data_IF_264233403724
#
_entry.id   IF_264233403724
#
_cell.length_a   1.000
_cell.length_b   1.000
_cell.length_c   1.000
_cell.angle_alpha   90.00
_cell.angle_beta   90.00
_cell.angle_gamma   90.00
#
_symmetry.space_group_name_H-M   'P 1'
#
loop_
_entity.id
_entity.type
_entity.pdbx_description
1 polymer ?
#
# COMPACT_ATOMS: atom_id res chain seq x y z
N UNK A 1 3.96 -21.87 45.45
CA UNK A 1 3.90 -21.53 46.72
C UNK A 1 4.38 -20.51 47.66
N UNK A 2 2.99 -19.97 47.78
CA UNK A 2 3.33 -18.83 49.23
C UNK A 2 2.13 -19.15 50.07
N UNK A 3 3.03 -19.49 50.69
CA UNK A 3 2.53 -19.76 52.47
C UNK A 3 1.73 -18.74 53.23
N UNK A 4 0.49 -18.28 52.86
CA UNK A 4 -0.09 -17.32 54.04
C UNK A 4 0.26 -17.91 55.64
N UNK A 5 1.20 -17.22 55.95
CA UNK A 5 1.75 -17.48 57.27
C UNK A 5 0.66 -16.35 58.43
N UNK A 6 -0.65 -17.27 59.19
CA UNK A 6 -1.36 -16.44 59.78
C UNK A 6 -1.03 -15.75 60.90
N UNK A 7 -0.50 -14.82 61.34
CA UNK A 7 0.05 -14.48 62.34
C UNK A 7 -0.81 -14.62 63.89
N UNK A 8 -0.41 -15.47 64.76
CA UNK A 8 -1.68 -15.34 65.99
C UNK A 8 -0.86 -14.69 66.70
N UNK A 9 -1.40 -13.84 66.97
CA UNK A 9 -0.70 -12.70 68.44
C UNK A 9 -1.36 -13.22 69.58
N UNK A 10 -0.05 -13.95 70.41
CA UNK A 10 -1.28 -14.41 71.82
C UNK A 10 -1.30 -13.48 72.39
N UNK A 11 -2.25 -12.60 72.70
CA UNK A 11 -2.28 -12.02 73.79
C UNK A 11 -2.58 -12.70 75.33
N UNK A 12 -1.49 -12.50 76.21
CA UNK A 12 -1.17 -13.11 77.54
C UNK A 12 -2.45 -12.10 78.13
N UNK A 13 -3.19 -12.58 78.76
CA UNK A 13 -3.74 -11.74 79.65
C UNK A 13 -3.95 -12.62 81.27
N UNK A 14 -3.09 -11.62 82.18
CA UNK A 14 -2.71 -12.04 83.41
C UNK A 14 -4.29 -11.56 84.35
N UNK A 15 -4.89 -12.81 84.54
CA UNK A 15 -6.06 -12.68 85.39
C UNK A 15 -5.05 -12.69 86.75
N UNK A 16 -6.15 -11.29 87.04
CA UNK A 16 -6.19 -10.93 88.66
C UNK A 16 -7.33 -11.96 89.21
N UNK A 17 -7.28 -13.07 90.16
CA UNK A 17 -8.35 -13.54 90.98
C UNK A 17 -8.42 -12.40 92.18
N UNK A 18 -9.74 -11.55 91.98
CA UNK A 18 -10.60 -11.52 92.64
C UNK A 18 -12.21 -12.19 92.78
N UNK A 19 -12.25 -13.16 93.98
CA UNK A 19 -13.21 -14.04 94.19
C UNK A 19 -14.19 -13.34 94.17
N UNK A 20 -15.48 -13.53 93.47
CA UNK A 20 -16.74 -13.67 94.08
C UNK A 20 -17.42 -14.69 93.38
N UNK A 21 -17.73 -15.56 93.68
CA UNK A 21 -18.44 -16.68 93.66
C UNK A 21 -19.43 -17.45 92.50
N UNK A 22 -19.45 -17.27 91.14
CA UNK A 22 -20.51 -17.38 90.46
C UNK A 22 -20.25 -18.92 90.00
N UNK A 23 -20.99 -19.81 90.19
CA UNK A 23 -21.26 -21.51 89.48
C UNK A 23 -20.51 -21.03 88.41
N UNK A 24 -19.20 -21.70 87.66
CA UNK A 24 -18.74 -21.88 86.45
C UNK A 24 -19.90 -22.62 85.81
N UNK A 25 -20.25 -22.26 84.41
CA UNK A 25 -21.09 -23.20 83.77
C UNK A 25 -20.16 -23.90 82.53
N UNK A 26 -21.04 -25.24 82.42
CA UNK A 26 -20.26 -26.55 82.01
C UNK A 26 -20.73 -26.49 79.91
N UNK A 27 -20.22 -27.12 79.39
CA UNK A 27 -19.72 -26.87 77.79
C UNK A 27 -21.87 -27.81 77.67
N UNK A 28 -22.07 -27.39 76.84
CA UNK A 28 -23.60 -28.12 76.50
C UNK A 28 -22.99 -30.19 76.32
N UNK A 29 -22.15 -29.81 75.37
CA UNK A 29 -21.40 -31.22 74.84
C UNK A 29 -19.59 -30.98 74.62
N UNK A 30 -19.39 -31.68 74.41
CA UNK A 30 -17.93 -31.83 74.11
C UNK A 30 -17.26 -31.24 73.03
N UNK A 31 -16.37 -30.86 73.03
CA UNK A 31 -15.70 -30.06 71.39
C UNK A 31 -16.45 -31.09 70.23
N UNK A 32 -15.58 -32.49 70.55
CA UNK A 32 -15.71 -33.28 69.24
C UNK A 32 -17.32 -33.77 68.34
N UNK A 33 -18.35 -33.05 69.57
CA UNK A 33 -19.48 -33.53 69.02
C UNK A 33 -20.22 -32.49 68.38
N UNK A 34 -19.69 -31.29 68.39
CA UNK A 34 -20.29 -30.10 67.09
C UNK A 34 -19.54 -30.56 65.73
N UNK A 35 -18.71 -31.19 65.68
CA UNK A 35 -18.82 -31.03 64.00
C UNK A 35 -19.61 -31.53 62.89
N UNK A 36 -19.98 -30.79 61.95
CA UNK A 36 -20.77 -30.56 61.36
C UNK A 36 -22.28 -30.28 61.50
N UNK A 37 -22.13 -30.15 62.94
CA UNK A 37 -23.29 -29.80 63.00
C UNK A 37 -23.67 -28.05 62.55
N UNK A 38 -24.97 -27.74 62.28
CA UNK A 38 -25.69 -26.23 62.09
C UNK A 38 -24.90 -25.32 63.18
N UNK A 39 -24.03 -24.10 62.87
CA UNK A 39 -24.10 -23.47 63.81
C UNK A 39 -25.02 -22.74 64.37
N UNK A 40 -26.52 -21.91 64.12
CA UNK A 40 -27.12 -21.99 64.62
C UNK A 40 -27.60 -22.97 65.72
N UNK A 41 -27.57 -24.06 65.59
CA UNK A 41 -28.32 -24.90 67.01
C UNK A 41 -26.95 -24.69 67.91
N UNK A 42 -25.48 -24.82 67.33
CA UNK A 42 -24.35 -24.77 68.59
C UNK A 42 -24.69 -23.56 69.20
N UNK A 43 -24.92 -22.01 68.28
CA UNK A 43 -24.84 -21.27 69.35
C UNK A 43 -26.06 -21.23 70.24
N UNK A 44 -26.99 -21.35 69.76
CA UNK A 44 -28.62 -21.68 70.80
C UNK A 44 -28.34 -22.61 72.14
N UNK A 45 -27.83 -23.51 71.72
CA UNK A 45 -27.21 -24.63 72.70
C UNK A 45 -26.22 -23.84 73.90
N UNK A 46 -25.13 -22.86 73.35
CA UNK A 46 -24.33 -22.53 74.62
C UNK A 46 -24.95 -21.20 75.10
N UNK A 47 -25.94 -20.77 73.93
CA UNK A 47 -26.87 -19.40 74.53
C UNK A 47 -27.72 -20.22 75.78
N UNK A 48 -28.37 -20.98 75.98
CA UNK A 48 -29.16 -22.01 76.53
C UNK A 48 -28.54 -22.31 77.81
N UNK A 49 -27.15 -22.63 77.67
CA UNK A 49 -26.24 -23.20 79.18
C UNK A 49 -25.85 -21.99 79.62
N UNK A 50 -26.21 -20.24 79.12
CA UNK A 50 -26.03 -19.32 80.21
C UNK A 50 -23.99 -18.68 79.37
N UNK A 51 -23.81 -18.81 78.78
CA UNK A 51 -22.96 -18.31 77.90
C UNK A 51 -23.14 -16.82 77.93
N UNK A 52 -22.44 -15.59 77.69
CA UNK A 52 -23.04 -14.53 77.04
C UNK A 52 -21.71 -13.63 76.70
N UNK A 53 -20.78 -14.26 76.12
CA UNK A 53 -19.87 -13.92 75.04
C UNK A 53 -19.84 -15.05 74.10
N UNK A 54 -20.41 -14.83 73.01
CA UNK A 54 -20.67 -15.94 72.26
C UNK A 54 -20.75 -15.31 71.01
N UNK A 55 -19.35 -15.50 69.89
CA UNK A 55 -18.91 -14.99 68.34
C UNK A 55 -19.34 -16.12 67.38
N UNK A 56 -19.12 -16.18 66.06
CA UNK A 56 -18.77 -17.12 65.58
C UNK A 56 -17.72 -16.56 64.08
N UNK A 57 -16.90 -17.62 63.28
CA UNK A 57 -16.26 -16.66 63.08
C UNK A 57 -16.65 -17.92 61.59
N UNK A 58 -16.98 -17.34 60.28
CA UNK A 58 -17.38 -17.91 59.57
C UNK A 58 -15.97 -18.13 58.14
N UNK A 59 -15.92 -19.06 58.11
CA UNK A 59 -14.96 -19.61 56.88
C UNK A 59 -15.47 -19.70 55.30
N UNK A 60 -14.85 -19.04 54.77
CA UNK A 60 -15.80 -18.68 53.44
C UNK A 60 -15.15 -20.02 52.21
N UNK A 61 -15.21 -21.12 52.08
CA UNK A 61 -14.55 -22.24 51.56
C UNK A 61 -14.95 -22.95 50.70
N UNK A 62 -16.55 -23.07 51.20
CA UNK A 62 -17.14 -24.20 50.51
C UNK A 62 -17.58 -23.90 48.91
N UNK A 63 -16.79 -24.71 48.20
CA UNK A 63 -16.75 -24.61 46.58
C UNK A 63 -16.95 -26.50 45.83
N UNK A 64 -16.72 -26.84 44.66
CA UNK A 64 -16.56 -27.78 44.54
C UNK A 64 -15.68 -28.85 44.85
N UNK A 65 -16.12 -30.07 45.59
CA UNK A 65 -15.71 -31.38 46.22
C UNK A 65 -15.13 -30.61 47.68
N UNK A 66 -16.07 -29.70 48.22
CA UNK A 66 -15.40 -29.17 49.80
C UNK A 66 -16.21 -30.28 50.55
N UNK A 67 -15.74 -31.19 51.99
CA UNK A 67 -15.50 -31.82 52.35
C UNK A 67 -16.64 -31.36 53.76
N UNK A 68 -17.02 -29.79 53.45
CA UNK A 68 -17.84 -29.54 54.68
C UNK A 68 -19.44 -28.98 53.55
N UNK A 69 -20.12 -29.26 54.65
CA UNK A 69 -21.73 -28.92 54.35
C UNK A 69 -21.70 -27.22 54.55
N UNK A 70 -23.09 -26.40 53.69
CA UNK A 70 -23.06 -25.05 54.05
C UNK A 70 -23.83 -25.24 55.57
N UNK A 71 -23.10 -24.23 56.81
CA UNK A 71 -23.45 -24.15 58.11
C UNK A 71 -23.06 -24.89 59.16
N UNK A 72 -22.22 -25.85 58.58
CA UNK A 72 -21.46 -26.78 59.51
C UNK A 72 -20.44 -26.43 60.18
N UNK A 73 -20.64 -26.50 61.81
CA UNK A 73 -19.18 -26.31 62.50
C UNK A 73 -18.10 -26.99 62.11
N UNK A 74 -16.81 -26.62 62.11
CA UNK A 74 -15.57 -27.33 62.14
C UNK A 74 -15.34 -27.63 63.74
N UNK A 75 -15.42 -26.47 64.48
CA UNK A 75 -14.65 -25.98 65.67
C UNK A 75 -15.59 -25.36 66.74
N UNK A 76 -15.80 -25.58 68.10
CA UNK A 76 -15.78 -24.51 68.89
C UNK A 76 -15.00 -24.34 69.67
N UNK A 77 -14.59 -23.16 70.26
CA UNK A 77 -13.31 -23.18 71.40
C UNK A 77 -14.14 -22.18 72.21
N UNK A 78 -13.79 -22.53 73.59
CA UNK A 78 -14.24 -21.71 74.78
C UNK A 78 -13.13 -21.23 75.87
N UNK A 79 -12.60 -19.32 75.65
CA UNK A 79 -11.74 -18.74 75.97
C UNK A 79 -10.05 -19.77 75.70
N UNK A 80 -10.58 -19.63 74.05
CA UNK A 80 -8.98 -20.23 73.35
C UNK A 80 -9.04 -21.68 73.30
N UNK A 81 -9.69 -22.20 73.88
CA UNK A 81 -9.56 -23.77 74.31
C UNK A 81 -10.82 -24.68 73.33
N UNK A 82 -10.18 -25.59 72.05
CA UNK A 82 -10.11 -26.26 71.53
C UNK A 82 -11.04 -27.69 71.44
N UNK A 83 -10.38 -28.04 72.97
CA UNK A 83 -10.48 -29.27 73.49
C UNK A 83 -10.91 -29.70 74.85
N UNK A 84 -12.16 -29.66 74.70
CA UNK A 84 -12.94 -29.59 76.01
C UNK A 84 -13.83 -30.44 76.35
N UNK A 85 -14.61 -30.92 77.73
CA UNK A 85 -15.47 -32.29 77.93
C UNK A 85 -16.39 -30.88 78.54
N UNK A 86 -17.48 -31.73 78.57
CA UNK A 86 -19.04 -31.46 79.29
C UNK A 86 -18.59 -31.17 80.64
N UNK A 87 -17.77 -31.95 81.41
CA UNK A 87 -17.49 -31.57 83.56
C UNK A 87 -16.71 -30.29 82.89
N UNK A 88 -15.86 -29.79 82.32
CA UNK A 88 -14.97 -28.62 82.05
C UNK A 88 -16.16 -27.21 82.77
N UNK A 89 -15.96 -26.52 83.85
CA UNK A 89 -16.14 -25.63 84.10
C UNK A 89 -15.59 -23.81 83.80
N UNK A 90 -16.90 -23.07 83.27
CA UNK A 90 -16.06 -22.04 82.66
C UNK A 90 -16.77 -20.69 83.34
N UNK A 91 -15.94 -19.42 83.43
CA UNK A 91 -16.80 -18.22 83.70
C UNK A 91 -17.94 -18.28 82.68
N UNK A 92 -18.91 -17.38 82.97
CA UNK A 92 -20.56 -17.51 82.02
C UNK A 92 -19.87 -16.04 80.95
N UNK A 93 -18.61 -15.26 81.25
CA UNK A 93 -18.59 -14.46 79.74
C UNK A 93 -17.04 -14.83 79.04
N UNK A 94 -16.87 -16.37 79.41
CA UNK A 94 -15.74 -16.47 78.94
C UNK A 94 -15.93 -16.95 77.49
N UNK A 95 -15.13 -16.12 76.45
CA UNK A 95 -15.65 -15.74 75.09
C UNK A 95 -15.38 -17.42 74.45
N UNK A 96 -16.71 -17.88 73.53
CA UNK A 96 -17.09 -18.84 72.77
C UNK A 96 -16.97 -17.95 71.36
N UNK A 97 -16.21 -19.19 70.68
CA UNK A 97 -15.88 -19.13 69.52
C UNK A 97 -16.30 -20.34 68.85
N UNK A 98 -17.40 -20.16 67.56
CA UNK A 98 -17.74 -20.89 66.86
C UNK A 98 -17.25 -20.79 65.48
N UNK A 99 -16.71 -21.78 65.09
CA UNK A 99 -15.76 -21.67 63.74
C UNK A 99 -16.70 -22.66 62.78
N UNK A 100 -17.20 -22.16 61.58
CA UNK A 100 -18.14 -22.62 60.71
C UNK A 100 -17.70 -22.40 59.16
N UNK A 101 -18.38 -23.66 58.47
CA UNK A 101 -18.19 -23.44 57.17
C UNK A 101 -18.95 -22.59 55.78
N UNK A 102 -18.77 -21.83 55.36
CA UNK A 102 -20.21 -20.86 54.23
C UNK A 102 -19.64 -21.61 52.63
N UNK A 103 -20.73 -20.81 51.89
CA UNK A 103 -20.11 -20.84 50.28
C UNK A 103 -18.76 -19.91 49.91
N UNK A 104 -18.15 -20.46 49.48
CA UNK A 104 -17.04 -19.55 49.21
C UNK A 104 -17.68 -18.60 47.99
N UNK A 105 -17.15 -16.94 48.60
CA UNK A 105 -17.35 -15.66 47.84
C UNK A 105 -16.25 -15.56 46.17
N UNK A 106 -16.83 -15.29 45.22
CA UNK A 106 -16.05 -15.00 43.95
C UNK A 106 -16.17 -13.93 43.39
N UNK A 107 -15.60 -13.15 43.10
CA UNK A 107 -16.14 -11.78 42.11
C UNK A 107 -16.58 -12.32 40.60
N UNK A 108 -17.51 -11.18 40.42
CA UNK A 108 -17.97 -11.63 39.08
C UNK A 108 -17.95 -9.78 38.77
N UNK A 109 -17.40 -10.42 37.24
CA UNK A 109 -17.52 -8.79 36.38
C UNK A 109 -18.61 -9.05 35.13
N UNK A 110 -19.97 -8.28 35.17
CA UNK A 110 -20.96 -8.54 34.48
C UNK A 110 -20.58 -7.57 33.51
N UNK A 111 -21.03 -7.66 32.27
CA UNK A 111 -21.59 -6.54 31.25
C UNK A 111 -22.89 -6.65 30.67
N UNK A 112 -22.96 -6.04 30.41
CA UNK A 112 -24.69 -5.99 29.80
C UNK A 112 -24.70 -4.63 29.12
N UNK A 113 -24.77 -5.83 27.43
CA UNK A 113 -25.10 -4.73 26.60
C UNK A 113 -26.52 -4.39 25.99
N UNK A 114 -27.39 -3.25 26.22
CA UNK A 114 -28.59 -3.16 26.12
C UNK A 114 -29.22 -2.79 24.59
N UNK A 115 -29.43 -3.40 23.66
CA UNK A 115 -29.55 -2.95 22.33
C UNK A 115 -30.44 -2.42 22.08
N UNK A 116 -31.28 -1.05 21.81
CA UNK A 116 -32.00 -0.29 21.42
C UNK A 116 -33.22 -0.89 20.14
N UNK A 117 -34.17 -0.56 20.56
CA UNK A 117 -35.43 -1.20 19.48
C UNK A 117 -35.22 0.39 18.55
N UNK A 118 -35.24 0.31 17.54
CA UNK A 118 -35.07 1.57 16.77
C UNK A 118 -36.50 1.91 16.16
N UNK A 119 -37.62 0.92 16.71
CA UNK A 119 -38.91 1.37 15.50
C UNK A 119 -40.25 1.93 16.51
N UNK A 120 -39.58 1.42 18.27
CA UNK A 120 -41.06 1.57 18.84
C UNK A 120 -40.57 1.79 20.59
N UNK A 121 -41.18 1.71 21.09
CA UNK A 121 -41.24 2.23 22.61
C UNK A 121 -40.32 2.14 23.53
N UNK A 122 -39.18 3.03 23.86
CA UNK A 122 -38.25 3.18 24.80
C UNK A 122 -38.56 2.40 26.14
N UNK A 123 -38.42 1.38 26.76
CA UNK A 123 -38.37 0.75 27.80
C UNK A 123 -37.68 0.65 28.57
N UNK A 124 -36.74 0.88 29.80
CA UNK A 124 -36.08 0.77 30.96
C UNK A 124 -35.91 -0.72 31.59
N UNK A 125 -34.66 -1.53 31.70
CA UNK A 125 -34.47 -2.52 31.69
C UNK A 125 -33.68 -2.52 33.29
N UNK A 126 -34.27 -3.05 34.29
CA UNK A 126 -34.10 -3.69 35.68
C UNK A 126 -33.13 -4.97 35.37
N UNK A 127 -31.82 -4.92 36.23
CA UNK A 127 -31.29 -5.99 36.39
C UNK A 127 -31.36 -6.41 37.69
N UNK A 128 -31.60 -7.94 37.86
CA UNK A 128 -32.09 -8.64 39.49
C UNK A 128 -31.12 -9.67 39.31
N UNK A 129 -30.47 -9.57 40.36
CA UNK A 129 -29.71 -10.96 40.68
C UNK A 129 -29.91 -11.81 41.89
N UNK A 130 -30.53 -13.22 42.04
CA UNK A 130 -31.29 -13.58 42.99
C UNK A 130 -32.16 -13.11 44.09
N UNK A 131 -32.98 -12.03 43.34
CA UNK A 131 -33.94 -11.27 43.04
C UNK A 131 -33.76 -10.33 44.02
N UNK A 132 -32.69 -9.75 43.62
CA UNK A 132 -32.12 -8.34 44.48
C UNK A 132 -31.73 -7.67 43.68
N UNK A 133 -32.38 -6.61 43.26
CA UNK A 133 -32.00 -5.70 42.18
C UNK A 133 -30.83 -4.79 42.10
N UNK A 134 -29.82 -4.79 41.39
CA UNK A 134 -28.75 -4.30 41.07
C UNK A 134 -28.69 -2.85 40.39
N UNK A 135 -29.48 -2.58 39.61
CA UNK A 135 -29.35 -1.78 38.58
C UNK A 135 -30.59 -1.75 37.37
N UNK A 136 -30.52 0.20 37.10
CA UNK A 136 -31.70 -0.19 36.01
C UNK A 136 -30.43 0.52 35.04
N UNK A 137 -30.87 -0.22 33.87
CA UNK A 137 -30.73 0.76 32.80
C UNK A 137 -31.45 1.19 31.46
N UNK A 138 -31.06 2.18 30.81
CA UNK A 138 -32.11 2.97 29.91
C UNK A 138 -31.59 2.10 28.51
N UNK A 139 -32.64 2.38 27.77
CA UNK A 139 -32.88 2.19 26.32
C UNK A 139 -31.35 2.60 25.78
N UNK A 140 -31.22 1.42 25.02
CA UNK A 140 -29.60 1.41 24.26
C UNK A 140 -28.29 1.90 25.06
N UNK A 141 -28.35 1.59 26.72
CA UNK A 141 -27.27 2.11 27.72
C UNK A 141 -26.17 0.33 27.68
N UNK A 142 -25.50 0.30 27.58
CA UNK A 142 -24.62 -0.99 28.12
C UNK A 142 -23.55 -0.23 29.26
N UNK A 143 -23.46 -1.37 30.30
CA UNK A 143 -22.88 -1.26 31.87
C UNK A 143 -22.16 -2.68 31.96
N UNK A 144 -21.19 -2.14 32.97
CA UNK A 144 -20.32 -2.84 33.43
C UNK A 144 -20.74 -2.70 34.99
N UNK A 145 -20.81 -4.02 35.36
CA UNK A 145 -21.12 -4.48 37.13
C UNK A 145 -20.15 -5.09 37.32
N UNK A 146 -19.68 -5.05 38.84
CA UNK A 146 -18.49 -5.59 39.36
C UNK A 146 -19.33 -5.99 40.95
N UNK A 147 -19.26 -7.57 41.29
CA UNK A 147 -20.00 -8.03 42.32
C UNK A 147 -19.33 -9.17 42.95
N UNK A 148 -19.67 -9.72 44.43
CA UNK A 148 -19.67 -10.87 44.88
C UNK A 148 -20.56 -11.86 45.01
N UNK A 149 -20.34 -13.04 43.85
CA UNK A 149 -21.56 -14.26 44.71
C UNK A 149 -20.94 -15.10 45.08
N UNK A 150 -21.88 -16.40 46.21
CA UNK A 150 -21.46 -17.15 46.29
C UNK A 150 -21.04 -18.25 45.84
N UNK A 151 -20.12 -19.22 45.66
CA UNK A 151 -20.10 -20.34 45.05
C UNK A 151 -21.71 -20.96 43.87
N UNK A 152 -21.97 -21.27 43.18
CA UNK A 152 -23.18 -22.06 42.53
C UNK A 152 -23.82 -21.32 41.49
N UNK A 153 -25.47 -21.25 41.24
CA UNK A 153 -26.17 -21.09 40.26
C UNK A 153 -26.67 -19.49 40.68
N UNK A 154 -26.64 -18.69 40.31
CA UNK A 154 -27.41 -17.87 40.35
C UNK A 154 -28.29 -17.07 39.39
N UNK A 155 -29.23 -16.57 39.42
CA UNK A 155 -30.59 -16.35 38.70
C UNK A 155 -30.43 -14.92 38.16
N UNK A 156 -30.07 -14.36 36.85
CA UNK A 156 -29.30 -13.52 36.65
C UNK A 156 -31.24 -12.90 35.53
N UNK A 157 -31.50 -12.29 36.17
CA UNK A 157 -33.29 -11.23 35.68
C UNK A 157 -32.76 -10.17 35.31
N UNK A 158 -33.43 -10.08 33.69
CA UNK A 158 -33.74 -8.78 33.15
C UNK A 158 -34.85 -8.19 33.04
N UNK A 159 -35.97 -7.55 34.01
CA UNK A 159 -37.06 -7.31 33.76
C UNK A 159 -37.29 -5.78 33.07
N UNK A 160 -38.79 -5.08 32.49
CA UNK A 160 -39.04 -4.10 32.46
C UNK A 160 -39.30 -3.36 32.96
N UNK A 161 -38.83 -2.05 33.74
CA UNK A 161 -39.26 -1.69 34.65
C UNK A 161 -40.42 -1.14 35.12
N UNK A 162 -41.36 -1.17 34.25
CA UNK A 162 -42.68 -0.70 34.52
C UNK A 162 -43.81 -1.65 34.32
N UNK A 163 -43.14 -3.01 34.07
CA UNK A 163 -44.08 -4.18 34.06
C UNK A 163 -43.10 -5.60 34.66
N UNK A 164 -42.65 -5.80 35.20
CA UNK A 164 -41.73 -6.63 35.76
C UNK A 164 -42.32 -8.48 35.16
N UNK A 165 -42.99 -8.23 34.85
CA UNK A 165 -43.70 -10.04 34.19
C UNK A 165 -43.19 -9.40 33.10
N UNK A 166 -42.70 -8.67 32.24
CA UNK A 166 -42.07 -8.83 30.81
C UNK A 166 -40.59 -9.01 31.46
N UNK A 167 -39.87 -9.84 31.39
CA UNK A 167 -38.82 -10.37 31.46
C UNK A 167 -38.35 -11.25 30.79
N UNK A 168 -36.87 -11.15 31.07
CA UNK A 168 -35.69 -12.50 30.25
C UNK A 168 -34.84 -12.83 31.20
N UNK A 169 -34.67 -14.50 31.25
CA UNK A 169 -33.72 -14.74 32.05
C UNK A 169 -32.29 -15.33 31.79
N UNK A 170 -31.37 -15.42 32.61
CA UNK A 170 -30.25 -16.19 32.38
C UNK A 170 -29.36 -16.95 33.70
N UNK A 171 -28.61 -17.75 33.71
CA UNK A 171 -28.07 -18.61 34.90
C UNK A 171 -26.54 -18.75 34.50
N UNK A 172 -25.91 -17.77 36.15
CA UNK A 172 -24.62 -17.80 35.81
C UNK A 172 -24.06 -19.15 36.60
N UNK A 173 -23.34 -19.78 36.42
CA UNK A 173 -22.99 -20.70 37.50
C UNK A 173 -21.59 -20.18 37.95
N UNK A 174 -21.44 -19.76 39.31
CA UNK A 174 -20.10 -19.12 39.44
C UNK A 174 -19.41 -20.36 40.33
N UNK A 175 -17.89 -20.99 39.97
CA UNK A 175 -17.02 -21.81 40.47
C UNK A 175 -15.81 -21.29 40.68
N UNK A 176 -15.91 -19.97 40.35
CA UNK A 176 -14.86 -18.75 40.68
C UNK A 176 -14.78 -17.80 40.16
N UNK A 177 -13.53 -16.94 40.08
CA UNK A 177 -13.68 -15.49 39.79
C UNK A 177 -14.29 -15.49 38.37
N UNK A 178 -15.34 -14.95 37.72
CA UNK A 178 -15.76 -14.56 36.64
C UNK A 178 -16.16 -13.81 36.00
N UNK A 179 -16.08 -13.56 34.59
CA UNK A 179 -16.39 -12.07 33.89
C UNK A 179 -17.24 -13.01 32.63
N UNK A 180 -18.52 -12.44 32.70
CA UNK A 180 -19.34 -12.91 31.67
C UNK A 180 -20.03 -11.38 31.43
N UNK A 181 -20.67 -11.56 29.60
CA UNK A 181 -21.28 -10.60 29.04
C UNK A 181 -22.96 -11.18 28.87
N UNK A 182 -24.07 -10.57 28.79
CA UNK A 182 -25.01 -10.85 28.09
C UNK A 182 -25.80 -9.70 27.10
N UNK A 183 -26.17 -9.74 25.93
CA UNK A 183 -26.70 -8.71 25.18
C UNK A 183 -28.31 -8.90 25.13
N UNK A 184 -28.93 -7.36 25.63
CA UNK A 184 -30.72 -7.78 25.50
C UNK A 184 -31.15 -6.67 25.00
N UNK A 185 -32.43 -7.47 24.50
CA UNK A 185 -32.97 -6.61 24.23
C UNK A 185 -34.65 -6.67 24.57
N UNK A 186 -35.22 -5.82 25.05
CA UNK A 186 -36.46 -5.26 25.84
C UNK A 186 -37.66 -5.20 24.41
N UNK A 187 -38.92 -6.13 24.18
CA UNK A 187 -39.49 -6.13 23.41
C UNK A 187 -40.59 -6.05 23.83
N UNK A 188 -42.18 -5.84 23.81
CA UNK A 188 -43.49 -5.49 24.24
C UNK A 188 -43.84 -6.46 24.96
N UNK A 189 -43.22 -7.72 25.02
CA UNK A 189 -44.03 -8.79 25.89
C UNK A 189 -42.78 -9.90 25.93
N UNK A 190 -41.70 -9.41 26.04
CA UNK A 190 -40.33 -10.56 26.58
C UNK A 190 -39.36 -9.56 27.27
N UNK A 191 -38.19 -9.75 27.21
CA UNK A 191 -37.02 -9.56 27.36
C UNK A 191 -36.21 -10.82 26.80
N UNK A 192 -35.30 -10.46 25.75
CA UNK A 192 -34.43 -11.49 24.58
C UNK A 192 -33.65 -11.34 25.63
N UNK A 193 -32.53 -12.42 26.18
CA UNK A 193 -31.02 -12.44 26.68
C UNK A 193 -30.11 -13.03 25.44
N UNK A 194 -29.25 -13.08 25.64
CA UNK A 194 -28.04 -13.61 24.26
C UNK A 194 -26.97 -13.76 25.42
N UNK A 195 -26.58 -14.77 26.20
CA UNK A 195 -25.20 -14.67 27.12
C UNK A 195 -23.84 -14.97 25.69
N UNK A 196 -23.29 -13.68 25.53
CA UNK A 196 -22.03 -13.49 24.60
C UNK A 196 -20.83 -14.43 25.32
N UNK A 197 -20.72 -14.75 26.17
CA UNK A 197 -19.48 -15.23 27.18
C UNK A 197 -19.29 -15.38 28.29
N UNK A 198 -19.29 -16.62 28.72
CA UNK A 198 -18.83 -17.03 30.41
C UNK A 198 -17.23 -17.15 30.64
N UNK A 199 -16.44 -15.97 31.33
CA UNK A 199 -14.88 -16.56 31.33
C UNK A 199 -14.67 -16.57 32.88
N UNK A 200 -13.80 -17.92 33.17
CA UNK A 200 -13.47 -17.91 34.64
C UNK A 200 -12.03 -17.25 34.69
N UNK A 201 -11.79 -16.87 35.60
CA UNK A 201 -10.47 -16.55 35.78
C UNK A 201 -9.55 -17.63 36.26
N UNK A 202 -8.65 -18.22 35.59
CA UNK A 202 -7.90 -19.21 35.82
C UNK A 202 -6.39 -19.05 36.15
N UNK A 203 -5.48 -20.00 37.13
CA UNK A 203 -4.27 -20.07 37.21
C UNK A 203 -3.77 -20.86 36.08
N UNK A 204 -3.27 -20.36 35.17
CA UNK A 204 -2.60 -21.33 33.79
C UNK A 204 -1.37 -21.98 34.60
N UNK A 205 -0.95 -22.65 33.85
CA UNK A 205 0.17 -23.49 34.25
C UNK A 205 1.31 -23.37 33.25
N UNK A 206 2.47 -23.20 33.80
CA UNK A 206 3.64 -23.13 32.87
C UNK A 206 3.83 -23.88 31.55
N UNK A 207 3.81 -22.89 30.73
CA UNK A 207 4.05 -22.70 29.01
C UNK A 207 2.42 -23.22 28.49
N UNK A 208 1.33 -22.38 29.79
CA UNK A 208 -0.48 -22.57 28.54
C UNK A 208 -0.26 -21.13 28.64
N UNK A 209 -1.19 -20.72 27.62
CA UNK A 209 -2.15 -19.51 27.06
C UNK A 209 -3.37 -19.26 27.18
N UNK A 210 -3.85 -18.50 27.62
CA UNK A 210 -5.80 -18.37 27.91
C UNK A 210 -5.95 -17.48 26.36
N UNK A 211 -7.21 -17.91 25.52
CA UNK A 211 -7.76 -17.04 24.81
C UNK A 211 -8.84 -15.89 25.44
N UNK A 212 -8.56 -14.55 25.50
CA UNK A 212 -9.61 -13.73 26.27
C UNK A 212 -10.31 -13.31 25.19
N UNK A 213 -10.89 -13.78 24.40
CA UNK A 213 -11.52 -13.46 23.16
C UNK A 213 -11.94 -14.48 22.33
N UNK A 214 -13.03 -14.79 21.68
CA UNK A 214 -13.74 -16.03 20.99
C UNK A 214 -13.05 -15.02 19.08
N UNK A 215 -12.07 -16.20 18.39
CA UNK A 215 -11.98 -15.94 17.02
C UNK A 215 -13.08 -15.15 15.95
N UNK A 216 -14.44 -15.46 16.55
CA UNK A 216 -15.14 -14.33 15.53
C UNK A 216 -15.14 -12.95 16.07
N UNK A 217 -14.76 -13.01 17.19
CA UNK A 217 -14.43 -11.55 17.72
C UNK A 217 -13.50 -10.49 16.60
N UNK A 218 -12.92 -10.96 16.23
CA UNK A 218 -11.30 -10.97 15.87
C UNK A 218 -11.56 -10.49 13.94
N UNK A 219 -13.15 -11.28 13.21
CA UNK A 219 -13.52 -11.09 12.03
C UNK A 219 -13.33 -9.41 11.21
N UNK A 220 -12.47 -9.42 10.34
CA UNK A 220 -12.59 -7.76 9.54
C UNK A 220 -11.58 -6.83 10.76
N UNK A 221 -10.82 -7.58 11.62
CA UNK A 221 -9.88 -6.07 12.44
C UNK A 221 -8.62 -6.62 11.62
N UNK A 222 -7.67 -5.88 11.96
CA UNK A 222 -6.41 -5.56 10.90
C UNK A 222 -5.69 -7.08 12.10
N UNK A 223 -4.89 -7.93 10.65
CA UNK A 223 -4.27 -8.88 11.47
C UNK A 223 -3.31 -8.44 12.55
N UNK A 224 -2.46 -7.55 12.07
CA UNK A 224 -0.81 -6.55 12.89
C UNK A 224 -1.49 -6.62 14.28
N UNK A 225 -3.07 -6.11 14.64
CA UNK A 225 -3.35 -6.26 15.89
C UNK A 225 -3.39 -7.43 16.73
N UNK A 226 -4.25 -8.10 15.84
CA UNK A 226 -4.85 -9.43 15.97
C UNK A 226 -3.55 -10.38 16.56
N UNK A 227 -2.51 -10.52 15.74
CA UNK A 227 -1.06 -10.69 16.11
C UNK A 227 -0.98 -10.35 17.21
N UNK A 228 -0.79 -9.27 17.50
CA UNK A 228 -0.32 -8.24 18.66
C UNK A 228 -0.85 -8.97 20.02
N UNK A 229 -2.25 -9.30 19.80
CA UNK A 229 -3.03 -9.29 20.84
C UNK A 229 -3.10 -10.72 21.63
N UNK A 230 -2.85 -11.63 20.41
CA UNK A 230 -2.52 -13.19 20.40
C UNK A 230 -1.04 -13.34 21.45
N UNK A 231 0.24 -12.67 20.94
CA UNK A 231 1.36 -13.04 21.48
C UNK A 231 0.90 -12.28 22.98
N UNK A 232 0.42 -10.77 23.31
CA UNK A 232 0.48 -10.39 24.71
C UNK A 232 -1.10 -11.27 25.96
N UNK A 233 -1.32 -12.65 24.92
CA UNK A 233 -2.07 -13.50 25.97
C UNK A 233 -1.16 -14.80 25.97
N UNK A 234 0.27 -14.37 25.41
CA UNK A 234 1.06 -15.40 25.64
C UNK A 234 1.79 -16.87 24.77
N UNK A 235 1.00 -16.22 23.36
CA UNK A 235 0.75 -17.48 22.41
C UNK A 235 2.19 -16.97 21.44
N UNK A 236 3.11 -17.86 21.30
CA UNK A 236 4.69 -17.71 20.63
C UNK A 236 4.53 -18.61 19.21
N UNK A 237 3.49 -18.98 19.43
CA UNK A 237 3.88 -20.02 17.89
C UNK A 237 2.97 -19.76 16.72
N UNK A 238 2.74 -18.45 16.48
CA UNK A 238 2.01 -17.74 15.38
C UNK A 238 2.29 -17.23 13.76
N UNK A 239 1.87 -17.85 13.19
CA UNK A 239 1.74 -17.70 11.43
C UNK A 239 0.99 -16.82 10.69
N UNK A 240 0.99 -15.84 9.87
CA UNK A 240 0.42 -15.06 9.11
C UNK A 240 0.30 -15.80 7.74
N UNK A 241 -1.03 -16.06 7.39
CA UNK A 241 -0.78 -16.16 5.94
C UNK A 241 -1.64 -15.32 5.01
N UNK A 242 -1.21 -14.39 3.47
CA UNK A 242 -2.03 -13.53 3.14
C UNK A 242 -3.08 -14.09 2.12
N UNK A 243 -4.17 -13.58 1.52
CA UNK A 243 -5.05 -14.09 0.98
C UNK A 243 -5.27 -12.60 -0.29
N UNK A 244 -4.67 -12.68 -1.86
CA UNK A 244 -4.16 -12.07 -2.54
C UNK A 244 -5.94 -11.47 -3.36
N UNK A 245 -7.26 -11.34 -2.61
CA UNK A 245 -8.12 -11.90 -3.08
C UNK A 245 -8.61 -9.94 -3.19
N UNK A 246 -8.12 -8.86 -2.78
CA UNK A 246 -8.78 -7.50 -2.92
C UNK A 246 -8.28 -7.00 -3.99
N UNK A 247 -9.31 -7.10 -5.12
CA UNK A 247 -9.60 -6.46 -6.56
C UNK A 247 -9.92 -5.18 -6.70
N UNK A 248 -10.89 -4.68 -5.64
CA UNK A 248 -11.65 -3.28 -5.62
C UNK A 248 -12.10 -3.30 -3.68
N UNK A 249 -12.30 -2.07 -3.60
CA UNK A 249 -11.74 -1.55 -2.28
C UNK A 249 -13.09 -2.04 -1.42
N UNK A 250 -13.78 -3.23 -1.04
CA UNK A 250 -14.73 -3.69 -0.45
C UNK A 250 -14.06 -3.83 0.79
N UNK A 251 -13.07 -4.46 0.75
CA UNK A 251 -12.35 -5.29 2.25
C UNK A 251 -11.06 -4.72 2.25
N UNK A 252 -10.74 -4.09 3.65
CA UNK A 252 -9.55 -3.36 4.08
C UNK A 252 -8.41 -3.92 3.75
N UNK A 253 -7.34 -4.36 3.61
CA UNK A 253 -6.10 -4.28 3.08
C UNK A 253 -5.36 -4.56 4.43
N UNK A 254 -5.09 -5.74 5.02
CA UNK A 254 -4.68 -6.52 6.38
C UNK A 254 -5.95 -7.24 7.19
N UNK A 255 -7.61 -7.43 6.52
CA UNK A 255 -8.52 -7.32 7.06
C UNK A 255 -8.02 -8.71 7.80
N UNK A 256 -8.88 -8.94 8.92
CA UNK A 256 -8.46 -10.32 9.12
C UNK A 256 -10.34 -11.29 8.28
N UNK A 257 -9.39 -12.23 7.84
CA UNK A 257 -10.28 -13.66 7.07
C UNK A 257 -10.85 -14.39 8.39
N UNK A 258 -9.39 -15.46 8.93
CA UNK A 258 -10.08 -16.21 10.04
C UNK A 258 -8.48 -16.60 10.65
N UNK A 259 -8.86 -17.36 11.56
CA UNK A 259 -7.71 -17.86 12.65
C UNK A 259 -8.06 -19.15 12.63
N UNK A 260 -7.41 -20.04 12.27
CA UNK A 260 -6.97 -21.25 13.08
C UNK A 260 -5.81 -21.62 14.46
N UNK A 261 -6.28 -22.84 15.15
CA UNK A 261 -5.55 -23.52 16.00
C UNK A 261 -5.47 -24.88 16.01
N UNK A 262 -3.92 -25.16 16.04
CA UNK A 262 -3.96 -26.54 15.72
C UNK A 262 -4.39 -27.56 13.99
N UNK A 263 -4.53 -26.34 13.53
CA UNK A 263 -5.59 -27.15 12.19
C UNK A 263 -7.17 -26.85 12.05
N UNK A 264 -7.61 -26.40 13.59
CA UNK A 264 -8.87 -26.22 13.42
C UNK A 264 -9.71 -24.57 13.52
N UNK A 265 -10.54 -24.45 12.65
CA UNK A 265 -11.22 -23.24 12.43
C UNK A 265 -11.72 -22.80 14.11
N UNK A 266 -11.19 -21.73 14.09
CA UNK A 266 -11.65 -20.69 15.27
C UNK A 266 -11.26 -21.12 16.59
N UNK A 267 -11.88 -20.30 17.85
CA UNK A 267 -11.71 -20.87 19.26
C UNK A 267 -12.76 -20.04 19.72
N UNK A 268 -12.96 -20.34 20.91
CA UNK A 268 -13.76 -19.86 21.99
C UNK A 268 -12.92 -19.42 22.89
N UNK A 269 -13.33 -17.82 23.53
CA UNK A 269 -12.97 -17.19 24.69
C UNK A 269 -13.20 -18.14 25.85
N UNK A 270 -12.19 -18.29 26.62
CA UNK A 270 -11.75 -18.86 27.65
C UNK A 270 -10.78 -20.23 27.16
N UNK A 271 -10.51 -20.98 26.22
CA UNK A 271 -10.00 -22.14 25.88
C UNK A 271 -8.33 -21.58 26.25
N UNK A 272 -7.94 -23.15 26.53
CA UNK A 272 -6.87 -22.84 27.44
C UNK A 272 -5.73 -23.62 26.43
N UNK A 273 -4.73 -23.36 25.71
CA UNK A 273 -4.07 -24.43 24.81
C UNK A 273 -2.34 -23.87 25.06
N UNK A 274 -1.72 -24.99 24.82
CA UNK A 274 -0.02 -24.57 24.66
C UNK A 274 0.64 -23.51 23.82
N UNK A 275 1.13 -22.86 24.81
CA UNK A 275 1.98 -21.57 24.51
C UNK A 275 2.43 -21.36 23.23
N UNK A 276 3.07 -22.86 22.82
CA UNK A 276 3.24 -22.74 21.38
C UNK A 276 2.83 -23.69 20.44
N UNK A 277 1.14 -23.55 20.29
CA UNK A 277 0.03 -24.23 19.64
C UNK A 277 0.32 -23.58 18.68
N UNK A 278 0.01 -23.79 17.37
CA UNK A 278 0.29 -23.30 15.96
C UNK A 278 -1.11 -22.72 16.04
N UNK A 279 -0.99 -21.76 15.76
CA UNK A 279 -1.94 -20.61 15.57
C UNK A 279 -1.74 -19.28 13.80
N UNK A 280 -2.59 -20.12 12.85
CA UNK A 280 -2.71 -19.31 11.93
C UNK A 280 -3.87 -18.34 11.60
N UNK A 281 -2.91 -17.09 11.08
CA UNK A 281 -4.01 -15.65 10.95
C UNK A 281 -3.78 -15.78 9.66
N UNK A 282 -5.27 -15.56 8.35
CA UNK A 282 -5.26 -15.52 7.60
C UNK A 282 -5.68 -13.80 7.26
N UNK A 283 -5.39 -12.84 6.67
CA UNK A 283 -5.67 -11.93 6.46
C UNK A 283 -5.64 -11.19 4.57
N UNK A 284 -6.88 -11.04 4.21
CA UNK A 284 -6.95 -10.44 3.32
C UNK A 284 -5.82 -9.14 2.47
N UNK A 285 -5.72 -9.60 1.54
CA UNK A 285 -4.66 -8.23 1.37
C UNK A 285 -5.08 -8.17 -0.71
N UNK A 286 -3.75 -6.91 -0.85
CA UNK A 286 -4.08 -6.30 -2.71
C UNK A 286 -3.90 -7.75 -3.03
N UNK A 287 -4.67 -8.04 -4.48
CA UNK A 287 -4.24 -9.00 -5.57
C UNK A 287 -2.82 -8.73 -5.93
N UNK A 288 -2.85 -7.40 -6.58
CA UNK A 288 -1.35 -6.92 -6.50
C UNK A 288 0.12 -7.24 -6.00
N UNK A 289 -0.43 -7.52 -4.68
CA UNK A 289 0.77 -7.58 -3.89
C UNK A 289 1.30 -9.48 -3.77
N UNK A 290 0.27 -10.01 -4.44
CA UNK A 290 0.77 -11.70 -4.63
C UNK A 290 2.10 -11.45 -5.50
N UNK A 291 2.91 -12.55 -4.71
CA UNK A 291 4.43 -12.48 -5.50
C UNK A 291 4.15 -13.35 -7.03
N UNK A 292 3.07 -14.14 -7.52
CA UNK A 292 2.99 -14.38 -8.58
C UNK A 292 2.82 -13.26 -9.99
N UNK A 293 2.08 -11.89 -9.37
CA UNK A 293 1.34 -11.00 -10.27
C UNK A 293 2.62 -10.15 -9.95
N UNK A 294 3.17 -9.86 -9.18
CA UNK A 294 4.72 -8.92 -8.78
C UNK A 294 5.76 -9.54 -9.88
N UNK A 295 6.11 -10.99 -9.99
CA UNK A 295 6.90 -11.77 -10.36
C UNK A 295 6.35 -11.60 -12.44
N UNK A 296 5.40 -11.51 -12.56
CA UNK A 296 4.71 -11.54 -14.03
C UNK A 296 5.15 -9.86 -14.41
N UNK A 297 4.12 -9.14 -13.93
CA UNK A 297 4.52 -7.57 -13.94
C UNK A 297 5.39 -7.08 -14.07
N UNK A 298 7.04 -7.56 -13.58
CA UNK A 298 8.17 -7.24 -13.76
C UNK A 298 9.03 -7.92 -14.88
N UNK A 299 8.63 -9.35 -15.10
CA UNK A 299 8.72 -9.70 -16.32
C UNK A 299 8.21 -9.52 -18.20
N UNK A 300 7.15 -8.62 -17.59
CA UNK A 300 6.26 -8.01 -19.20
C UNK A 300 7.44 -6.13 -19.09
N UNK A 301 7.26 -5.84 -17.89
CA UNK A 301 7.83 -4.73 -17.72
C UNK A 301 9.38 -4.95 -18.36
N UNK A 302 10.58 -6.03 -17.96
CA UNK A 302 11.79 -6.03 -18.63
C UNK A 302 11.44 -6.31 -20.19
N UNK A 303 10.23 -7.21 -20.53
CA UNK A 303 9.91 -7.56 -22.13
C UNK A 303 10.19 -6.33 -22.81
N UNK A 304 9.09 -5.51 -22.02
CA UNK A 304 9.09 -4.27 -22.63
C UNK A 304 10.09 -3.48 -23.08
N UNK A 305 10.87 -3.35 -21.18
CA UNK A 305 11.98 -2.40 -22.16
C UNK A 305 12.78 -2.73 -22.60
N UNK A 306 13.10 -4.37 -23.16
CA UNK A 306 14.08 -4.93 -24.19
C UNK A 306 13.11 -4.59 -25.50
N UNK A 307 12.12 -4.58 -25.70
CA UNK A 307 11.46 -4.36 -27.22
C UNK A 307 11.68 -3.00 -27.21
N UNK A 308 12.03 -2.06 -26.22
CA UNK A 308 11.90 -0.42 -26.55
C UNK A 308 13.09 -0.19 -26.47
N UNK A 309 14.50 -1.20 -26.33
CA UNK A 309 15.94 -0.60 -26.58
C UNK A 309 16.31 -1.27 -28.27
N UNK A 310 15.46 -2.39 -28.09
CA UNK A 310 15.72 -3.01 -29.47
C UNK A 310 14.86 -2.08 -30.92
N UNK A 311 13.47 -1.66 -30.37
CA UNK A 311 13.34 -0.56 -31.13
C UNK A 311 13.95 0.68 -31.35
N UNK A 312 14.69 1.07 -30.69
CA UNK A 312 15.31 2.25 -30.24
C UNK A 312 17.11 2.18 -30.99
N UNK A 313 17.30 0.53 -30.76
CA UNK A 313 18.71 0.42 -32.13
C UNK A 313 18.27 0.42 -33.21
N UNK A 314 16.92 -0.23 -33.64
CA UNK A 314 16.71 -0.13 -34.90
C UNK A 314 16.71 0.93 -35.72
N UNK A 315 15.56 2.55 -34.83
CA UNK A 315 15.45 3.44 -35.27
C UNK A 315 16.83 4.29 -35.45
N UNK A 316 18.26 4.10 -34.48
CA UNK A 316 19.23 4.31 -34.84
C UNK A 316 20.16 4.21 -36.13
N UNK A 317 20.19 2.88 -36.10
CA UNK A 317 20.69 1.98 -37.60
C UNK A 317 19.98 3.31 -38.71
N UNK A 318 18.47 2.83 -38.76
CA UNK A 318 18.12 3.48 -39.88
C UNK A 318 18.52 5.08 -40.02
N UNK A 319 18.20 5.88 -39.31
CA UNK A 319 18.99 7.00 -39.31
C UNK A 319 20.39 7.23 -39.49
N UNK A 320 21.44 6.99 -38.66
CA UNK A 320 22.40 6.27 -39.29
C UNK A 320 22.92 6.20 -40.83
N UNK A 321 21.67 5.07 -41.37
CA UNK A 321 22.08 4.74 -42.90
C UNK A 321 21.35 6.25 -43.82
N UNK A 322 20.24 6.72 -43.47
CA UNK A 322 19.64 8.27 -43.82
C UNK A 322 20.77 9.36 -43.99
N UNK A 323 21.47 9.23 -43.00
CA UNK A 323 22.56 10.23 -42.82
C UNK A 323 23.68 10.19 -43.80
N UNK A 324 23.69 8.83 -43.69
CA UNK A 324 25.19 8.02 -44.67
C UNK A 324 24.70 8.45 -46.62
N UNK A 325 23.35 8.25 -46.59
CA UNK A 325 22.27 8.14 -48.16
C UNK A 325 22.68 9.66 -48.20
N UNK A 326 22.05 10.54 -47.65
CA UNK A 326 22.16 12.05 -47.67
C UNK A 326 23.23 12.52 -47.74
N UNK A 327 24.76 12.08 -47.18
CA UNK A 327 25.81 12.61 -47.33
C UNK A 327 26.33 12.75 -48.32
N UNK A 328 26.11 11.12 -49.12
CA UNK A 328 26.60 10.48 -50.60
C UNK A 328 26.17 11.45 -51.84
N UNK A 329 24.58 11.59 -51.54
CA UNK A 329 23.46 12.25 -52.46
C UNK A 329 24.42 14.21 -52.30
N UNK A 330 24.52 14.60 -51.17
CA UNK A 330 24.99 15.96 -51.08
C UNK A 330 26.34 15.86 -52.06
N UNK A 331 27.46 15.19 -51.40
CA UNK A 331 28.82 14.77 -52.21
C UNK A 331 28.48 14.86 -53.42
N UNK A 332 27.92 13.95 -54.00
CA UNK A 332 27.17 13.71 -55.68
C UNK A 332 26.97 15.17 -56.22
N UNK A 333 26.06 15.96 -55.45
CA UNK A 333 25.13 17.07 -56.17
C UNK A 333 26.68 17.85 -56.16
N UNK A 334 27.04 18.08 -54.91
CA UNK A 334 28.74 18.93 -54.86
C UNK A 334 29.99 18.89 -56.27
N UNK A 335 29.90 17.64 -56.15
CA UNK A 335 30.67 17.06 -57.78
C UNK A 335 30.49 17.33 -59.31
N UNK A 336 28.92 17.49 -58.87
CA UNK A 336 28.17 17.43 -60.34
C UNK A 336 28.04 19.35 -60.56
N UNK A 337 28.10 20.18 -59.22
CA UNK A 337 27.41 21.68 -59.37
C UNK A 337 29.14 22.28 -59.96
N UNK A 338 30.54 21.40 -59.08
CA UNK A 338 31.62 21.78 -59.48
C UNK A 338 31.83 21.28 -61.41
N UNK A 339 31.78 20.22 -61.84
CA UNK A 339 31.81 19.45 -63.39
C UNK A 339 30.64 20.54 -64.06
N UNK A 340 29.55 21.30 -63.44
CA UNK A 340 28.86 22.04 -64.59
C UNK A 340 29.91 23.63 -64.42
N UNK A 341 30.19 23.91 -63.55
CA UNK A 341 30.57 25.37 -63.23
C UNK A 341 32.37 25.76 -63.52
N UNK A 342 32.72 24.14 -64.12
CA UNK A 342 34.33 24.37 -65.04
C UNK A 342 33.76 25.39 -65.82
N UNK A 343 34.89 26.46 -66.12
CA UNK A 343 35.35 27.13 -67.02
C UNK A 343 36.41 26.22 -67.98
N UNK A 344 36.54 26.06 -69.08
CA UNK A 344 37.41 25.57 -69.84
C UNK A 344 38.22 27.04 -70.84
N UNK A 345 39.28 27.12 -70.81
CA UNK A 345 40.25 27.69 -71.13
C UNK A 345 41.11 27.50 -71.99
N UNK A 346 41.82 27.93 -72.97
CA UNK A 346 42.89 27.63 -73.40
C UNK A 346 43.98 26.74 -72.83
N UNK A 347 44.14 27.25 -71.52
CA UNK A 347 45.31 26.50 -70.47
C UNK A 347 44.68 25.14 -70.07
N UNK A 348 43.74 24.94 -70.16
CA UNK A 348 42.99 23.72 -69.27
C UNK A 348 42.09 22.95 -70.38
N UNK A 349 41.84 23.29 -71.71
CA UNK A 349 40.91 22.70 -72.75
C UNK A 349 41.87 22.99 -73.95
N UNK A 350 42.62 21.91 -74.82
CA UNK A 350 43.32 21.36 -75.91
C UNK A 350 42.34 21.76 -76.91
N UNK A 351 41.45 21.17 -77.17
CA UNK A 351 40.45 21.21 -77.76
C UNK A 351 39.85 22.80 -78.17
N UNK A 352 39.77 23.42 -77.40
CA UNK A 352 39.02 24.77 -77.14
C UNK A 352 40.61 25.86 -78.12
N UNK A 353 41.45 25.36 -77.61
CA UNK A 353 42.89 26.51 -77.96
C UNK A 353 42.95 25.72 -79.62
N UNK A 354 42.67 24.34 -80.16
CA UNK A 354 42.67 23.59 -81.44
C UNK A 354 41.87 24.98 -81.93
N UNK A 355 40.28 25.16 -81.20
CA UNK A 355 39.60 25.51 -82.85
C UNK A 355 39.64 27.16 -82.56
N UNK A 356 39.95 27.57 -81.48
CA UNK A 356 40.06 29.06 -81.53
C UNK A 356 41.73 29.86 -82.24
N UNK A 357 42.66 28.62 -82.78
CA UNK A 357 43.87 28.99 -83.57
C UNK A 357 43.44 28.80 -84.87
N UNK A 358 42.40 27.96 -85.19
CA UNK A 358 42.26 27.70 -86.70
C UNK A 358 41.55 28.38 -87.69
N UNK A 359 41.90 28.76 -88.79
CA UNK A 359 41.29 29.78 -89.60
C UNK A 359 40.74 29.68 -90.78
N UNK A 360 39.69 28.87 -90.39
CA UNK A 360 38.70 28.12 -91.07
C UNK A 360 37.79 28.73 -90.97
N UNK A 361 36.40 28.98 -91.51
CA UNK A 361 35.20 29.24 -91.07
C UNK A 361 34.19 27.95 -90.88
N UNK A 362 34.38 27.33 -91.72
CA UNK A 362 33.84 26.03 -91.32
C UNK A 362 34.46 25.14 -91.29
N UNK A 363 34.69 23.99 -90.37
CA UNK A 363 35.10 22.24 -90.08
C UNK A 363 34.71 21.65 -88.73
N UNK A 364 34.67 19.98 -89.22
CA UNK A 364 34.38 18.98 -88.22
C UNK A 364 34.53 19.48 -87.15
N UNK A 365 35.65 19.45 -86.69
CA UNK A 365 36.23 19.92 -85.18
C UNK A 365 35.20 21.09 -84.51
N UNK A 366 34.64 22.13 -84.83
CA UNK A 366 33.57 22.67 -84.78
C UNK A 366 32.14 22.12 -84.32
N UNK A 367 31.91 21.47 -84.95
CA UNK A 367 30.72 20.37 -84.80
C UNK A 367 30.65 19.61 -83.39
N UNK A 368 32.04 18.99 -83.37
CA UNK A 368 32.76 17.98 -82.32
C UNK A 368 32.79 18.75 -81.20
N UNK A 369 32.90 20.09 -81.47
CA UNK A 369 33.48 20.91 -79.86
C UNK A 369 32.18 21.46 -78.98
N UNK A 370 31.39 21.81 -80.54
CA UNK A 370 30.18 22.50 -79.90
C UNK A 370 29.16 21.65 -79.28
N UNK A 371 29.11 19.87 -79.94
CA UNK A 371 28.66 18.50 -79.70
C UNK A 371 28.83 18.13 -78.00
N UNK A 372 30.03 18.01 -77.83
CA UNK A 372 30.86 17.70 -76.47
C UNK A 372 31.04 19.08 -75.56
N UNK A 373 30.94 20.33 -75.41
CA UNK A 373 30.72 21.27 -74.67
C UNK A 373 29.80 21.83 -74.92
N UNK A 374 28.48 21.38 -75.15
CA UNK A 374 27.52 22.08 -74.99
C UNK A 374 27.02 22.64 -73.75
N UNK A 375 26.47 23.92 -73.61
CA UNK A 375 25.66 24.36 -72.55
C UNK A 375 27.26 24.29 -71.24
N UNK A 376 28.57 24.06 -71.81
CA UNK A 376 29.68 24.46 -70.92
C UNK A 376 30.42 25.76 -70.86
N UNK A 377 30.86 26.23 -69.68
CA UNK A 377 31.40 27.54 -69.89
C UNK A 377 32.88 27.94 -70.76
N UNK A 378 32.97 28.13 -71.78
CA UNK A 378 34.50 28.63 -71.91
C UNK A 378 34.52 30.21 -72.12
N UNK A 379 36.45 30.19 -71.97
CA UNK A 379 36.43 31.55 -71.57
C UNK A 379 37.95 31.88 -72.54
N UNK A 380 38.11 32.96 -72.82
CA UNK A 380 38.90 33.13 -74.13
C UNK A 380 38.74 35.00 -74.55
N UNK A 381 40.15 35.21 -74.70
CA UNK A 381 39.99 36.58 -75.68
C UNK A 381 39.84 36.65 -76.94
N UNK A 382 38.99 37.46 -77.43
CA UNK A 382 38.78 37.98 -78.84
C UNK A 382 38.49 39.33 -79.11
N UNK A 383 37.73 39.37 -80.31
CA UNK A 383 37.54 40.90 -80.65
C UNK A 383 35.67 40.76 -80.97
N UNK A 384 35.30 41.90 -81.23
CA UNK A 384 34.55 42.38 -82.07
C UNK A 384 34.65 42.45 -83.10
N UNK A 385 33.90 41.50 -84.25
CA UNK A 385 33.84 42.03 -86.34
C UNK A 385 33.08 42.45 -86.41
N UNK A 386 31.79 42.15 -86.00
CA UNK A 386 30.82 43.10 -86.05
C UNK A 386 29.39 43.30 -84.95
N UNK A 387 28.83 44.46 -84.88
CA UNK A 387 27.57 44.68 -84.22
C UNK A 387 26.55 44.91 -85.27
N UNK A 388 25.49 44.08 -85.15
CA UNK A 388 24.37 44.20 -86.14
C UNK A 388 22.73 44.32 -85.14
N UNK A 389 21.65 45.34 -85.22
CA UNK A 389 20.46 45.64 -85.16
C UNK A 389 19.75 43.51 -85.49
N UNK A 390 19.34 43.34 -84.24
CA UNK A 390 18.77 42.12 -84.74
C UNK A 390 17.19 42.23 -85.14
N UNK A 391 17.19 41.54 -86.26
CA UNK A 391 15.80 41.85 -86.94
C UNK A 391 15.65 43.63 -87.07
N UNK A 392 14.46 43.61 -86.84
CA UNK A 392 13.99 45.39 -87.06
C UNK A 392 13.75 46.24 -85.12
N UNK A 393 15.24 45.06 -84.37
CA UNK A 393 14.99 46.41 -82.85
C UNK A 393 16.23 46.84 -83.17
N UNK A 394 15.78 48.08 -82.36
CA UNK A 394 16.95 49.05 -82.60
C UNK A 394 17.84 48.65 -80.81
N UNK A 395 17.49 47.97 -80.08
CA UNK A 395 18.29 47.85 -78.77
C UNK A 395 18.57 46.32 -78.71
N UNK A 396 18.41 45.51 -79.40
CA UNK A 396 18.62 44.10 -79.42
C UNK A 396 19.92 43.74 -80.76
N UNK A 397 20.73 42.95 -80.88
CA UNK A 397 22.00 42.71 -81.58
C UNK A 397 22.85 41.74 -81.77
N UNK A 398 22.64 41.42 -82.72
CA UNK A 398 23.80 40.02 -83.49
C UNK A 398 25.34 40.82 -83.52
N UNK A 399 25.99 40.14 -82.20
CA UNK A 399 27.20 40.12 -82.35
C UNK A 399 28.04 39.49 -82.66
N UNK A 400 29.07 39.37 -84.13
CA UNK A 400 29.77 38.71 -84.56
C UNK A 400 31.43 38.87 -83.51
N UNK A 401 31.60 37.73 -82.96
CA UNK A 401 33.12 37.53 -82.41
C UNK A 401 33.78 36.60 -83.43
N UNK A 402 35.22 37.19 -83.33
CA UNK A 402 36.41 36.16 -83.44
C UNK A 402 37.63 35.67 -82.66
N UNK A 403 38.03 34.70 -82.41
CA UNK A 403 39.19 34.33 -81.23
C UNK A 403 40.41 35.53 -82.16
N UNK A 404 41.37 36.08 -80.29
CA UNK A 404 42.60 36.97 -80.64
C UNK A 404 42.34 38.32 -80.83
N UNK A 405 43.36 39.16 -80.72
CA UNK A 405 43.51 40.40 -81.17
C UNK A 405 42.73 41.21 -82.56
N UNK A 406 42.04 41.93 -82.66
CA UNK A 406 42.23 42.86 -83.67
C UNK A 406 42.97 42.67 -84.77
N UNK A 407 42.71 42.18 -86.03
CA UNK A 407 43.37 42.05 -87.24
C UNK A 407 42.48 42.11 -88.39
N UNK A 408 42.09 43.13 -88.93
CA UNK A 408 41.15 43.54 -90.35
C UNK A 408 41.49 42.31 -91.18
N UNK A 409 42.95 41.84 -91.66
CA UNK A 409 43.48 41.39 -92.57
C UNK A 409 43.67 39.21 -92.22
N UNK A 410 42.93 39.03 -90.86
CA UNK A 410 43.88 37.94 -90.63
C UNK A 410 41.69 37.03 -89.48
N UNK A 411 41.28 36.33 -89.88
CA UNK A 411 40.71 35.45 -89.39
C UNK A 411 41.35 34.13 -87.81
N UNK A 412 41.10 33.81 -86.91
CA UNK A 412 40.79 33.16 -85.86
C UNK A 412 40.11 32.71 -85.24
N UNK A 413 39.70 31.48 -85.49
CA UNK A 413 38.72 30.80 -84.67
C UNK A 413 37.43 30.67 -85.70
N UNK A 414 36.22 29.85 -85.41
CA UNK A 414 35.28 30.07 -85.61
C UNK A 414 34.35 31.51 -85.69
N UNK A 415 33.40 31.97 -86.53
CA UNK A 415 32.23 32.91 -86.61
C UNK A 415 31.46 32.28 -85.00
N UNK A 416 31.95 33.31 -83.88
CA UNK A 416 31.26 33.20 -82.91
C UNK A 416 29.68 34.24 -83.26
N UNK A 417 29.33 33.77 -82.63
CA UNK A 417 28.03 34.98 -82.45
C UNK A 417 27.17 34.96 -81.41
N UNK A 418 26.42 35.94 -80.50
CA UNK A 418 25.59 36.33 -79.64
C UNK A 418 24.89 36.47 -79.97
N UNK A 419 23.97 36.19 -80.68
CA UNK A 419 22.31 36.28 -81.21
C UNK A 419 21.60 36.97 -80.06
N UNK A 420 20.72 37.76 -80.82
CA UNK A 420 19.65 38.37 -80.38
C UNK A 420 19.70 39.04 -78.93
N UNK A 421 21.01 39.58 -78.44
CA UNK A 421 21.64 40.12 -77.06
C UNK A 421 21.15 41.66 -77.34
N UNK A 422 20.79 42.07 -75.78
CA UNK A 422 20.96 43.59 -75.47
C UNK A 422 22.13 43.85 -74.94
N UNK A 423 22.86 44.63 -74.61
CA UNK A 423 24.32 44.93 -74.07
C UNK A 423 24.37 45.12 -72.24
N UNK A 424 22.94 45.08 -71.83
CA UNK A 424 23.01 44.22 -70.61
C UNK A 424 22.80 42.44 -70.18
N UNK A 425 22.77 41.94 -71.41
CA UNK A 425 22.98 40.29 -71.28
C UNK A 425 24.59 39.73 -71.50
N UNK A 426 25.45 41.04 -72.42
CA UNK A 426 26.86 40.77 -72.05
C UNK A 426 27.28 40.85 -70.49
N UNK A 427 26.88 41.54 -69.71
CA UNK A 427 27.36 41.23 -68.16
C UNK A 427 28.47 42.07 -68.10
N UNK A 428 28.47 43.22 -68.64
CA UNK A 428 30.11 44.01 -69.32
C UNK A 428 30.08 45.22 -68.54
N UNK A 429 31.49 45.58 -68.85
CA UNK A 429 32.00 47.17 -68.36
C UNK A 429 32.49 47.74 -69.01
N UNK A 430 32.22 47.56 -70.07
CA UNK A 430 32.00 48.19 -71.66
C UNK A 430 30.91 49.40 -71.64
N UNK A 431 31.92 50.60 -72.21
CA UNK A 431 31.32 51.99 -72.26
C UNK A 431 30.01 51.64 -73.68
N UNK A 432 30.71 50.94 -74.56
CA UNK A 432 30.01 50.89 -75.53
C UNK A 432 30.46 49.64 -76.32
N UNK A 433 29.85 48.78 -77.19
CA UNK A 433 30.50 48.04 -78.23
C UNK A 433 30.34 48.33 -80.11
N UNK A 434 31.68 47.85 -80.41
CA UNK A 434 31.63 48.45 -81.77
C UNK A 434 33.00 47.50 -82.21
N UNK A 435 32.84 47.19 -83.19
CA UNK A 435 33.65 46.84 -84.45
C UNK A 435 35.41 47.05 -84.16
N UNK A 436 36.06 45.71 -84.22
CA UNK A 436 37.51 46.25 -83.54
C UNK A 436 37.96 46.33 -82.07
N UNK A 437 36.59 46.49 -81.24
CA UNK A 437 37.00 45.97 -80.02
C UNK A 437 37.57 44.63 -79.48
N UNK A 438 38.57 44.70 -78.75
CA UNK A 438 39.18 43.63 -78.25
C UNK A 438 38.47 43.86 -76.92
N UNK A 439 38.10 42.18 -76.82
CA UNK A 439 37.09 41.77 -75.37
C UNK A 439 37.60 40.40 -74.95
N UNK A 440 37.52 40.22 -73.25
CA UNK A 440 37.87 38.66 -72.80
C UNK A 440 36.83 38.45 -73.19
N UNK A 441 35.85 36.88 -73.04
CA UNK A 441 35.00 36.74 -73.34
C UNK A 441 34.53 35.26 -72.04
N UNK A 442 33.77 35.22 -71.48
CA UNK A 442 32.96 34.04 -71.28
C UNK A 442 31.61 33.77 -71.56
N UNK A 443 31.68 32.59 -72.16
CA UNK A 443 30.09 32.19 -72.71
C UNK A 443 29.99 30.74 -72.29
N UNK A 444 28.86 30.60 -72.19
CA UNK A 444 27.93 29.03 -72.74
C UNK A 444 28.49 28.92 -73.87
N UNK A 445 28.88 27.47 -74.78
CA UNK A 445 29.25 26.88 -75.91
C UNK A 445 27.55 26.22 -76.18
N UNK A 446 27.11 27.19 -77.60
CA UNK A 446 25.42 27.01 -78.29
C UNK A 446 25.82 25.69 -79.16
N UNK A 447 25.25 25.69 -80.34
CA UNK A 447 25.46 25.32 -81.02
C UNK A 447 26.50 25.70 -82.52
N UNK A 448 26.89 24.97 -83.65
CA UNK A 448 27.58 24.87 -84.87
C UNK A 448 26.24 24.89 -85.65
N UNK A 449 26.47 25.53 -86.61
CA UNK A 449 25.34 26.34 -87.70
C UNK A 449 26.34 25.67 -88.78
N UNK A 450 26.27 24.55 -89.20
CA UNK A 450 27.42 24.36 -90.36
C UNK A 450 26.78 24.96 -92.06
N UNK A 451 25.42 25.58 -91.90
CA UNK A 451 25.09 25.73 -93.74
C UNK A 451 25.47 27.20 -93.28
N UNK A 452 25.51 28.00 -91.88
CA UNK A 452 25.53 29.61 -91.97
C UNK A 452 26.95 29.78 -91.74
N UNK A 453 28.05 28.83 -91.17
CA UNK A 453 29.20 28.93 -90.87
C UNK A 453 29.19 29.78 -89.36
N UNK A 454 28.44 29.80 -88.24
CA UNK A 454 28.29 30.28 -87.66
C UNK A 454 28.16 29.60 -85.87
N UNK A 455 29.04 29.67 -85.08
CA UNK A 455 29.46 29.37 -83.91
C UNK A 455 27.90 29.95 -82.84
N UNK A 456 27.00 29.69 -82.36
CA UNK A 456 26.51 30.64 -81.29
C UNK A 456 27.41 30.20 -79.66
N UNK A 457 27.11 31.21 -79.10
CA UNK A 457 27.52 31.70 -77.89
C UNK A 457 26.91 32.17 -76.94
N UNK A 458 26.09 31.73 -75.68
CA UNK A 458 25.43 32.23 -74.90
C UNK A 458 26.01 33.10 -73.84
N UNK A 459 26.51 34.76 -74.23
CA UNK A 459 27.43 35.35 -73.24
C UNK A 459 27.60 35.21 -71.65
N UNK A 460 28.26 35.17 -70.93
CA UNK A 460 27.87 35.04 -69.73
C UNK A 460 28.77 36.14 -68.73
N UNK A 461 29.58 37.09 -69.47
CA UNK A 461 30.93 38.08 -69.03
C UNK A 461 31.37 38.36 -70.35
N UNK A 462 31.62 39.38 -70.98
CA UNK A 462 32.20 39.96 -71.98
C UNK A 462 33.01 41.51 -71.67
N UNK A 463 34.26 41.57 -71.08
CA UNK A 463 35.11 42.78 -70.70
C UNK A 463 35.88 43.29 -71.49
N UNK A 464 36.20 44.51 -71.78
CA UNK A 464 37.06 44.99 -72.37
C UNK A 464 38.27 44.61 -72.11
N UNK A 465 39.19 44.19 -73.27
CA UNK A 465 40.76 44.19 -73.25
C UNK A 465 41.60 45.62 -73.84
#
# INVERSE_FOLDING_TARGET
>A
MKRFMAIITLFIFAMCASGCGSKGIKAPKASDQYAGVAWKTVYEEFENAGFSNISTNEVKDIAENSAYEEGGVESVSIGGETNYSVETEYPKESEVVITYHSLAEFEVNLHVNFIGNLLFSKYDVSLIVDDESQTTMKHGESKDLQMKLTYGKHAITFARKDDSDVNGKATLDVTGDVEAAYTIRCESDHVSVTEDYVDYKVELAEGQAKFTKSSDEYIGANYEQVVSELEAMGFANIKTEPVYDIYFGVTDDGALDRITVDGQDGFKRGEIHDANVEIIVRYHTLYENDPEVIAEKQKEEEERKAEEERLAEEARKAEEERQAEEARLAEEAERRAEEENQIFTIDNCDELAQILSMHATSDPAYVEFAGKYAGRKIEFDGRIDNVMNHGNYDTRYDILVSAGDYDPNTQSGPNFKFEDVNFFDLHSDLESVYTGLNVHIIAYVGEFDELHEIFYLEPVAVTGR
#
